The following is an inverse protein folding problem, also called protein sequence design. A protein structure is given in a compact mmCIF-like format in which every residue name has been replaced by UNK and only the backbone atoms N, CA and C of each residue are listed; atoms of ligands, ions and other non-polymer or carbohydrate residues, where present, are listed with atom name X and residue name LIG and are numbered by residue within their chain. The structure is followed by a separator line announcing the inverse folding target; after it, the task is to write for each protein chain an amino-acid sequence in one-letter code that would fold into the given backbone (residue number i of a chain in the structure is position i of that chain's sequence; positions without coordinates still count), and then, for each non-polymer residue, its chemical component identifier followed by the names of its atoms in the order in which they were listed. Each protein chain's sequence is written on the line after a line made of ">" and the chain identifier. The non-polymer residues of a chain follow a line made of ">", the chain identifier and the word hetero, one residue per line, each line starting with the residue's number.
data_IF_254391131480
#
_entry.id   IF_254391131480
#
_cell.length_a   1.000
_cell.length_b   1.000
_cell.length_c   1.000
_cell.angle_alpha   90.00
_cell.angle_beta   90.00
_cell.angle_gamma   90.00
#
_symmetry.space_group_name_H-M   'P 1'
#
loop_
_entity.id
_entity.type
_entity.pdbx_description
1 polymer ?
#
# COMPACT_ATOMS: atom_id res chain seq x y z
N UNK A 1 12.18 -22.37 50.29
CA UNK A 1 11.68 -21.19 49.84
C UNK A 1 11.64 -21.47 48.22
N UNK A 2 9.92 -21.25 48.04
CA UNK A 2 9.49 -21.62 46.58
C UNK A 2 9.40 -20.39 46.05
N UNK A 3 9.79 -19.86 44.73
CA UNK A 3 9.87 -19.08 44.29
C UNK A 3 8.90 -19.55 42.51
N UNK A 4 7.40 -20.79 42.20
CA UNK A 4 7.25 -20.83 41.27
C UNK A 4 6.25 -19.13 40.82
N UNK A 5 7.43 -18.62 40.11
CA UNK A 5 7.10 -17.17 39.30
C UNK A 5 6.65 -18.24 37.66
N UNK A 6 5.19 -18.26 37.56
CA UNK A 6 4.82 -19.04 36.02
C UNK A 6 5.68 -18.31 35.16
N UNK A 7 6.42 -19.39 34.61
CA UNK A 7 7.43 -19.03 33.24
C UNK A 7 6.79 -18.42 32.08
N UNK A 8 6.26 -16.90 31.72
CA UNK A 8 5.85 -16.70 30.61
C UNK A 8 6.96 -15.47 30.12
N UNK A 9 6.92 -15.18 29.28
CA UNK A 9 7.65 -14.34 28.56
C UNK A 9 7.31 -13.44 27.12
N UNK A 10 7.87 -12.57 26.79
CA UNK A 10 7.36 -12.19 25.34
C UNK A 10 8.87 -11.96 24.43
N UNK A 11 8.45 -12.49 23.11
CA UNK A 11 9.27 -12.41 21.88
C UNK A 11 8.31 -11.14 21.01
N UNK A 12 9.82 -9.94 20.76
CA UNK A 12 9.87 -9.57 19.93
C UNK A 12 10.17 -9.81 18.42
N UNK A 13 8.99 -10.19 17.21
CA UNK A 13 9.19 -10.78 15.90
C UNK A 13 9.63 -9.21 14.79
N UNK A 14 10.48 -8.49 14.81
CA UNK A 14 10.36 -7.33 13.48
C UNK A 14 11.00 -8.10 12.53
N UNK A 15 9.83 -7.72 11.63
CA UNK A 15 10.17 -8.28 9.83
C UNK A 15 11.21 -8.13 8.76
N UNK A 16 12.20 -6.71 9.47
CA UNK A 16 12.98 -6.72 8.89
C UNK A 16 14.94 -6.84 9.84
N UNK A 17 14.25 -7.67 11.12
CA UNK A 17 15.52 -8.01 12.09
C UNK A 17 16.78 -8.73 11.34
N UNK A 18 16.48 -9.47 10.16
CA UNK A 18 17.35 -11.00 10.71
C UNK A 18 17.55 -10.82 8.49
N UNK A 19 17.38 -9.64 7.71
CA UNK A 19 17.91 -9.71 6.17
C UNK A 19 19.05 -10.00 6.11
N UNK A 20 20.34 -10.18 7.10
CA UNK A 20 21.17 -10.72 6.75
C UNK A 20 21.42 -12.32 6.85
N UNK A 21 20.81 -12.97 7.73
CA UNK A 21 20.46 -13.89 7.85
C UNK A 21 20.40 -14.84 6.69
N UNK A 22 18.05 -14.13 6.67
CA UNK A 22 17.53 -15.19 6.07
C UNK A 22 17.30 -14.04 4.65
N UNK A 23 17.52 -14.37 3.59
CA UNK A 23 17.69 -13.79 2.28
C UNK A 23 16.28 -13.11 1.31
N UNK A 24 15.29 -14.84 1.91
CA UNK A 24 13.90 -14.37 1.16
C UNK A 24 13.31 -13.76 2.00
N UNK A 25 13.34 -13.48 3.34
CA UNK A 25 12.36 -12.70 4.46
C UNK A 25 11.67 -11.34 3.64
N UNK A 26 10.17 -11.67 3.62
CA UNK A 26 9.55 -11.06 3.05
C UNK A 26 8.55 -9.68 4.35
N UNK A 27 8.23 -8.82 3.70
CA UNK A 27 7.39 -8.11 4.81
C UNK A 27 6.02 -8.80 5.58
N UNK A 28 5.49 -9.83 4.43
CA UNK A 28 4.27 -10.61 5.05
C UNK A 28 4.91 -12.04 5.59
N UNK A 29 5.79 -12.42 5.08
CA UNK A 29 6.53 -14.02 5.34
C UNK A 29 7.89 -14.19 5.85
N UNK A 30 8.07 -14.15 7.18
CA UNK A 30 9.52 -13.58 7.23
C UNK A 30 9.58 -14.76 8.98
N UNK A 31 11.23 -14.71 8.72
CA UNK A 31 12.04 -15.64 9.98
C UNK A 31 12.54 -14.65 11.35
N UNK A 32 12.82 -14.47 12.21
CA UNK A 32 13.32 -13.64 13.06
C UNK A 32 14.43 -14.49 13.68
N UNK A 33 15.98 -14.47 13.73
CA UNK A 33 16.85 -14.50 14.34
C UNK A 33 16.96 -14.19 15.64
N UNK A 34 16.82 -14.61 16.72
CA UNK A 34 16.76 -14.33 18.02
C UNK A 34 17.70 -14.05 18.62
N UNK A 35 18.11 -13.07 19.44
CA UNK A 35 19.75 -12.97 19.97
C UNK A 35 19.76 -13.81 20.99
N UNK A 36 19.25 -14.30 21.95
CA UNK A 36 18.95 -15.41 22.73
C UNK A 36 18.24 -17.16 22.45
N UNK A 37 18.56 -18.10 22.67
CA UNK A 37 17.91 -19.20 22.58
C UNK A 37 16.63 -19.39 23.19
N UNK A 38 15.78 -19.97 22.38
CA UNK A 38 14.81 -19.88 23.77
C UNK A 38 14.19 -21.41 24.27
N UNK A 39 14.85 -22.03 25.09
CA UNK A 39 14.59 -23.38 25.34
C UNK A 39 13.79 -23.33 26.22
N UNK A 40 12.71 -23.77 25.23
CA UNK A 40 11.16 -24.42 26.01
C UNK A 40 10.85 -26.01 26.23
N UNK A 41 11.12 -26.33 27.53
CA UNK A 41 10.56 -27.69 28.20
C UNK A 41 8.98 -27.77 28.20
N UNK A 42 8.49 -28.81 27.82
CA UNK A 42 7.34 -29.25 28.14
C UNK A 42 6.44 -28.63 27.08
N UNK A 43 4.88 -28.47 27.52
CA UNK A 43 3.84 -28.11 26.62
C UNK A 43 4.11 -26.28 26.43
N UNK A 44 3.58 -25.41 25.59
CA UNK A 44 3.52 -24.06 25.60
C UNK A 44 2.28 -23.22 24.76
N UNK A 45 1.57 -22.64 25.26
CA UNK A 45 0.70 -21.67 24.64
C UNK A 45 1.51 -20.68 24.25
N UNK A 46 1.16 -20.17 22.79
CA UNK A 46 1.29 -19.15 22.37
C UNK A 46 0.19 -18.58 21.83
N UNK A 47 0.08 -17.20 22.19
CA UNK A 47 -0.52 -16.26 22.66
C UNK A 47 0.02 -14.12 21.49
N UNK A 48 -1.08 -14.38 20.08
CA UNK A 48 -0.15 -13.18 19.87
C UNK A 48 -1.32 -11.74 20.65
N UNK A 49 -0.32 -11.25 21.23
CA UNK A 49 -0.57 -9.95 22.67
C UNK A 49 -0.18 -8.58 21.64
N UNK A 50 0.21 -8.34 20.58
CA UNK A 50 0.29 -6.95 19.99
C UNK A 50 1.05 -7.71 18.37
N UNK A 51 0.78 -6.70 17.35
CA UNK A 51 0.91 -6.97 15.99
C UNK A 51 1.00 -5.03 15.88
N UNK A 52 2.49 -4.58 15.54
CA UNK A 52 2.79 -3.30 15.22
C UNK A 52 2.85 -3.20 13.94
N UNK A 53 2.24 -3.28 12.74
CA UNK A 53 1.82 -2.61 10.93
C UNK A 53 2.14 -1.22 11.14
N UNK A 54 2.91 -0.49 10.55
CA UNK A 54 3.10 0.63 9.88
C UNK A 54 1.94 0.74 9.15
N UNK A 55 1.28 1.59 9.36
CA UNK A 55 -0.07 1.34 8.18
C UNK A 55 0.03 1.79 7.18
N UNK A 56 1.38 2.86 6.81
CA UNK A 56 1.27 4.10 5.16
C UNK A 56 2.71 3.47 4.97
N UNK A 57 3.06 2.64 3.76
CA UNK A 57 3.98 2.67 3.23
C UNK A 57 3.07 2.75 1.72
N UNK A 58 3.10 3.77 1.15
CA UNK A 58 2.82 4.38 -0.14
C UNK A 58 3.76 3.63 -0.98
N UNK A 59 4.59 2.84 -0.80
CA UNK A 59 5.44 2.10 -1.68
C UNK A 59 5.27 1.38 -3.40
N UNK A 60 4.92 2.30 -4.72
CA UNK A 60 5.32 2.21 -5.40
C UNK A 60 6.12 1.93 -6.62
N UNK A 61 6.57 -0.04 -6.69
CA UNK A 61 7.45 -0.20 -7.35
C UNK A 61 7.83 0.33 -8.51
N UNK A 62 8.30 0.20 -8.93
CA UNK A 62 9.34 1.40 -10.15
C UNK A 62 8.45 0.45 -11.95
N UNK A 63 8.30 -0.62 -11.69
CA UNK A 63 7.62 -1.45 -12.29
C UNK A 63 6.38 -1.74 -12.49
N UNK A 64 5.69 -1.19 -11.69
CA UNK A 64 4.19 -0.81 -11.14
C UNK A 64 4.06 0.49 -10.89
N UNK A 65 5.07 1.26 -11.38
CA UNK A 65 4.16 2.68 -11.70
C UNK A 65 4.00 3.05 -12.35
N UNK A 66 2.43 2.93 -12.92
CA UNK A 66 1.92 3.55 -14.12
C UNK A 66 0.53 2.96 -14.32
N UNK A 67 -0.49 3.79 -15.05
CA UNK A 67 -1.76 3.62 -15.25
C UNK A 67 -1.76 3.92 -16.81
N UNK A 68 -3.57 3.45 -17.33
CA UNK A 68 -3.24 3.07 -18.48
C UNK A 68 -4.92 4.45 -18.84
N UNK A 69 -4.85 4.79 -19.45
CA UNK A 69 -6.37 5.89 -20.11
C UNK A 69 -5.82 5.64 -21.76
N UNK A 70 -8.08 6.00 -21.91
CA UNK A 70 -8.42 5.70 -22.85
C UNK A 70 -9.54 7.25 -23.41
N UNK A 71 -9.80 7.96 -24.10
CA UNK A 71 -10.27 8.77 -24.99
C UNK A 71 -11.83 7.69 -25.61
N UNK A 72 -12.60 8.65 -26.17
CA UNK A 72 -13.88 7.69 -26.84
C UNK A 72 -13.07 7.11 -28.12
N UNK A 73 -12.32 7.70 -28.30
CA UNK A 73 -11.66 7.52 -29.73
C UNK A 73 -10.94 5.83 -29.80
N UNK A 74 -11.28 5.48 -28.30
CA UNK A 74 -10.56 4.12 -28.52
C UNK A 74 -8.48 3.90 -27.90
N UNK A 75 -7.86 5.06 -28.87
CA UNK A 75 -6.64 4.80 -28.57
C UNK A 75 -6.24 4.88 -27.17
N UNK A 76 -5.27 3.14 -26.83
CA UNK A 76 -5.15 3.46 -24.80
C UNK A 76 -3.41 4.03 -25.07
N UNK A 77 -3.75 4.47 -23.97
CA UNK A 77 -2.48 5.43 -23.18
C UNK A 77 -1.65 5.15 -22.35
N UNK A 78 -0.43 4.54 -22.15
CA UNK A 78 0.31 4.29 -20.48
C UNK A 78 0.90 4.93 -20.13
N UNK A 79 0.88 5.93 -19.23
CA UNK A 79 1.41 7.18 -18.59
C UNK A 79 1.88 6.18 -16.95
N UNK A 80 3.88 6.53 -17.28
CA UNK A 80 4.35 6.39 -15.97
C UNK A 80 4.43 7.36 -15.38
N UNK A 81 4.19 7.09 -14.35
CA UNK A 81 4.73 7.78 -12.96
C UNK A 81 5.85 7.29 -12.02
N UNK A 82 6.05 8.39 -11.12
CA UNK A 82 7.25 7.93 -10.21
C UNK A 82 6.97 6.72 -9.48
N UNK A 83 7.92 5.80 -9.11
CA UNK A 83 7.68 4.66 -8.33
C UNK A 83 8.89 5.26 -6.91
N UNK A 84 8.31 4.53 -6.01
CA UNK A 84 8.84 4.42 -5.21
C UNK A 84 8.60 4.93 -3.78
N UNK A 85 8.49 5.48 -2.93
CA UNK A 85 8.58 5.63 -1.34
C UNK A 85 7.51 6.97 -1.52
N UNK A 86 6.13 7.45 -1.30
CA UNK A 86 5.24 8.41 -1.21
C UNK A 86 5.49 8.45 0.46
N UNK A 87 5.51 9.65 0.65
CA UNK A 87 5.63 10.05 2.30
C UNK A 87 3.86 10.08 3.04
N UNK A 88 3.31 10.47 2.32
CA UNK A 88 1.72 10.31 2.01
C UNK A 88 0.83 10.69 1.17
N UNK A 89 -0.48 10.99 1.23
CA UNK A 89 -1.36 10.67 0.38
C UNK A 89 -1.12 11.84 -0.47
N UNK A 90 -1.06 13.29 -0.01
CA UNK A 90 -0.82 14.29 -0.95
C UNK A 90 0.70 14.64 -1.96
N UNK A 91 1.42 13.55 -1.68
CA UNK A 91 2.71 13.34 -2.73
C UNK A 91 2.00 12.46 -3.94
N UNK A 92 1.53 11.39 -3.58
CA UNK A 92 1.01 10.89 -4.64
C UNK A 92 -0.21 11.73 -5.37
N UNK A 93 -1.10 12.74 -4.54
CA UNK A 93 -1.92 13.28 -5.15
C UNK A 93 -1.04 14.42 -6.55
N UNK A 94 -0.19 14.82 -6.06
CA UNK A 94 0.49 15.65 -6.40
C UNK A 94 1.20 14.94 -7.90
N UNK A 95 1.54 13.55 -7.59
CA UNK A 95 2.57 12.84 -8.71
C UNK A 95 1.29 12.60 -9.73
N UNK A 96 -0.32 12.24 -9.51
CA UNK A 96 -1.33 11.89 -10.44
C UNK A 96 -1.52 13.27 -10.85
N UNK A 97 -1.30 13.88 -10.68
CA UNK A 97 -2.28 15.75 -10.73
C UNK A 97 -0.67 16.38 -12.07
N UNK A 98 0.57 15.34 -11.45
CA UNK A 98 1.49 16.10 -12.82
C UNK A 98 1.63 16.11 -13.75
N UNK A 99 0.68 14.52 -14.36
CA UNK A 99 0.96 14.23 -16.05
C UNK A 99 -0.75 14.90 -16.64
N UNK A 100 -1.69 14.87 -15.69
CA UNK A 100 -2.80 15.76 -16.76
C UNK A 100 -2.58 16.73 -18.25
N UNK A 101 -1.55 17.31 -18.14
CA UNK A 101 -0.55 18.33 -18.71
C UNK A 101 -0.53 17.88 -20.14
N UNK A 102 -0.08 16.57 -20.05
CA UNK A 102 0.23 15.63 -21.48
C UNK A 102 -0.82 15.15 -22.16
N UNK A 103 -2.04 15.13 -21.24
CA UNK A 103 -3.07 14.03 -21.44
C UNK A 103 -4.49 15.09 -22.43
N UNK A 104 -4.27 16.18 -22.21
CA UNK A 104 -5.30 17.21 -22.72
C UNK A 104 -6.78 16.99 -22.03
N UNK A 105 -6.34 16.81 -20.91
CA UNK A 105 -7.71 15.89 -20.30
C UNK A 105 -7.23 16.60 -18.78
N UNK A 106 -8.40 16.94 -18.04
CA UNK A 106 -8.51 17.70 -16.56
C UNK A 106 -8.41 16.75 -15.91
N UNK A 107 -7.26 15.77 -15.70
CA UNK A 107 -8.05 14.59 -14.72
C UNK A 107 -7.98 15.32 -13.26
N UNK A 108 -8.21 15.10 -12.45
CA UNK A 108 -8.15 15.74 -10.89
C UNK A 108 -8.02 14.35 -10.05
N UNK A 109 -7.04 14.30 -8.97
CA UNK A 109 -7.61 13.73 -8.15
C UNK A 109 -7.23 14.09 -6.74
N UNK A 110 -8.25 14.09 -5.54
CA UNK A 110 -8.18 15.01 -3.97
C UNK A 110 -8.56 14.15 -3.60
N UNK A 111 -7.22 14.10 -2.62
CA UNK A 111 -7.51 13.50 -1.43
C UNK A 111 -8.32 13.53 -0.17
N UNK A 112 -9.15 13.64 0.38
CA UNK A 112 -9.97 13.72 1.40
C UNK A 112 -9.68 13.12 2.90
N UNK A 113 -9.40 14.22 3.76
CA UNK A 113 -8.95 13.28 4.66
C UNK A 113 -10.25 13.17 5.73
N UNK A 114 -11.52 14.18 5.62
CA UNK A 114 -12.63 13.57 6.24
C UNK A 114 -13.55 12.21 5.74
N UNK A 115 -13.47 12.17 4.61
CA UNK A 115 -14.01 11.08 4.24
C UNK A 115 -13.11 9.26 3.89
N UNK A 116 -11.66 9.53 4.12
CA UNK A 116 -10.63 8.83 3.55
C UNK A 116 -11.09 8.37 2.49
N UNK A 117 -10.74 9.04 1.47
CA UNK A 117 -10.93 9.02 0.34
C UNK A 117 -10.70 9.61 -0.79
N UNK A 118 -10.29 9.34 -2.11
CA UNK A 118 -9.91 10.12 -3.33
C UNK A 118 -11.19 10.47 -4.16
N UNK A 119 -11.58 12.22 -4.05
CA UNK A 119 -12.20 12.42 -4.89
C UNK A 119 -11.21 12.46 -6.19
N UNK A 120 -12.09 12.43 -7.66
CA UNK A 120 -11.59 12.19 -8.61
C UNK A 120 -12.85 12.97 -9.78
N UNK A 121 -12.16 13.73 -10.84
CA UNK A 121 -13.11 14.57 -11.81
C UNK A 121 -12.09 13.99 -13.43
N UNK A 122 -12.84 14.51 -14.24
CA UNK A 122 -12.37 14.49 -15.25
C UNK A 122 -13.37 15.93 -16.20
N UNK A 123 -12.85 16.31 -17.20
CA UNK A 123 -12.98 17.46 -18.07
C UNK A 123 -13.85 16.84 -19.16
N UNK A 124 -13.06 15.66 -19.58
CA UNK A 124 -13.85 15.04 -20.98
C UNK A 124 -14.07 13.53 -20.30
N UNK A 125 -14.92 12.37 -21.39
CA UNK A 125 -14.84 11.68 -20.92
C UNK A 125 -13.88 10.67 -21.33
N UNK A 126 -13.45 10.52 -20.55
CA UNK A 126 -11.89 9.59 -20.01
C UNK A 126 -12.13 8.31 -19.28
N UNK A 127 -11.64 6.97 -19.71
CA UNK A 127 -11.46 5.98 -19.25
C UNK A 127 -10.46 5.73 -18.97
N UNK A 128 -10.12 5.01 -17.56
CA UNK A 128 -8.96 5.06 -16.68
C UNK A 128 -8.62 3.57 -16.64
N UNK A 129 -7.47 2.89 -16.02
CA UNK A 129 -7.40 1.56 -16.10
C UNK A 129 -6.31 1.80 -15.03
N UNK A 130 -6.19 1.71 -13.64
CA UNK A 130 -5.33 1.44 -12.40
C UNK A 130 -4.68 -0.40 -12.37
N UNK A 131 -3.42 -0.30 -11.94
CA UNK A 131 -2.64 -1.40 -11.72
C UNK A 131 -2.77 -1.84 -9.97
N UNK A 132 -2.42 -2.80 -9.54
CA UNK A 132 -1.79 -2.82 -8.51
C UNK A 132 -0.18 -2.48 -8.22
N UNK A 133 0.16 -2.24 -7.51
CA UNK A 133 -0.35 -1.52 -6.14
C UNK A 133 -1.21 -0.33 -6.02
N UNK A 134 -1.33 0.38 -7.19
CA UNK A 134 -1.84 2.03 -7.06
C UNK A 134 -3.14 2.10 -6.81
N UNK A 135 -3.82 1.04 -7.90
CA UNK A 135 -5.28 0.86 -7.48
C UNK A 135 -5.62 0.92 -5.89
N UNK A 136 -5.27 0.49 -4.96
CA UNK A 136 -5.73 0.09 -3.94
C UNK A 136 -5.20 1.21 -3.00
N UNK A 137 -4.00 1.78 -3.49
CA UNK A 137 -3.14 3.04 -2.69
C UNK A 137 -4.86 4.11 -2.75
N UNK A 138 -5.02 4.62 -3.80
CA UNK A 138 -6.16 4.47 -4.53
C UNK A 138 -7.64 4.84 -3.98
N UNK A 139 -8.29 3.44 -3.13
CA UNK A 139 -9.36 2.65 -3.31
C UNK A 139 -10.15 2.14 -3.83
N UNK A 140 -9.15 1.88 -5.11
CA UNK A 140 -10.26 2.02 -6.06
C UNK A 140 -9.82 0.45 -7.00
N UNK A 141 -10.48 -0.74 -7.68
CA UNK A 141 -10.67 -2.12 -8.01
C UNK A 141 -9.31 -1.79 -9.01
N UNK A 142 -8.54 -3.18 -9.14
CA UNK A 142 -7.51 -3.14 -9.92
C UNK A 142 -7.91 -3.82 -11.12
N UNK A 143 -7.12 -3.57 -12.43
CA UNK A 143 -7.22 -4.32 -14.35
C UNK A 143 -8.73 -3.72 -14.17
N UNK A 144 -9.85 -2.53 -14.03
CA UNK A 144 -10.79 -2.70 -14.12
C UNK A 144 -11.05 -0.90 -15.48
N UNK A 145 -11.52 -0.91 -16.39
CA UNK A 145 -11.51 0.13 -16.99
C UNK A 145 -13.09 1.25 -16.60
N UNK A 146 -12.72 2.37 -15.72
CA UNK A 146 -13.81 3.31 -15.17
C UNK A 146 -13.67 4.52 -15.76
N UNK A 147 -14.78 5.20 -15.70
CA UNK A 147 -14.89 6.26 -16.02
C UNK A 147 -15.12 7.33 -15.50
N UNK A 148 -14.01 8.55 -15.40
CA UNK A 148 -13.56 9.51 -14.78
C UNK A 148 -14.97 9.97 -14.60
N UNK A 149 -15.85 10.16 -13.95
CA UNK A 149 -16.77 11.21 -13.68
C UNK A 149 -16.92 11.59 -12.26
N UNK A 150 -17.15 12.58 -11.85
CA UNK A 150 -16.88 13.59 -10.69
C UNK A 150 -17.75 12.52 -9.93
N UNK A 151 -17.05 12.16 -8.73
CA UNK A 151 -16.91 10.53 -7.80
C UNK A 151 -15.76 10.71 -6.81
N UNK A 152 -16.21 9.57 -5.85
CA UNK A 152 -15.46 9.14 -4.81
C UNK A 152 -14.95 7.89 -4.72
N UNK A 153 -13.63 7.38 -4.76
CA UNK A 153 -13.24 6.25 -4.31
C UNK A 153 -14.16 5.29 -3.65
N UNK A 154 -14.79 4.35 -4.36
CA UNK A 154 -15.27 3.35 -3.88
C UNK A 154 -15.13 2.32 -2.34
N UNK A 155 -13.60 2.67 -2.43
CA UNK A 155 -13.16 2.08 -0.25
C UNK A 155 -12.56 3.43 -0.21
N UNK A 156 -12.43 3.39 1.12
CA UNK A 156 -11.44 4.07 2.26
C UNK A 156 -10.01 3.86 1.68
N UNK A 157 -9.10 4.88 1.54
CA UNK A 157 -7.85 4.93 1.46
C UNK A 157 -7.22 4.57 2.92
N UNK A 158 -7.10 3.34 3.54
CA UNK A 158 -6.82 2.81 4.59
C UNK A 158 -5.52 3.28 5.15
N UNK A 159 -5.39 4.38 5.89
CA UNK A 159 -4.38 4.97 6.78
C UNK A 159 -3.82 4.51 7.76
#
# INVERSE_FOLDING_TARGET
>A
MDQSQGEWFYVNLPSNASLSVFKNNTSSNYQTDLAQHVDLAGLWDVALTEITYPHTWFNLPEEDAHFEWKHNNGEKHRQKIRGGYCDDLYQLQQELNSHPRELGTDISFKYSNIKKRFDYAATSNCKIRLFQPLAYMLGMNPFEWFEIKANSSPYPVDI
#
